data_IF_720841478608
#
_entry.id   IF_720841478608
#
_cell.length_a   1.000
_cell.length_b   1.000
_cell.length_c   1.000
_cell.angle_alpha   90.00
_cell.angle_beta   90.00
_cell.angle_gamma   90.00
#
_symmetry.space_group_name_H-M   'P 1'
#
loop_
_entity.id
_entity.type
_entity.pdbx_description
1 polymer ?
#
# COMPACT_ATOMS: atom_id res chain seq x y z
N UNK A 1 -8.29 34.57 -21.74
CA UNK A 1 -7.62 33.97 -22.19
C UNK A 1 -6.59 33.14 -20.79
N UNK A 2 -6.48 34.08 -19.62
CA UNK A 2 -5.78 33.79 -18.47
C UNK A 2 -7.04 33.02 -17.05
N UNK A 3 -7.92 33.05 -17.62
CA UNK A 3 -9.04 32.01 -16.72
C UNK A 3 -9.26 30.92 -17.65
N UNK A 4 -9.22 30.68 -19.20
CA UNK A 4 -9.08 29.44 -19.69
C UNK A 4 -7.83 28.58 -18.84
N UNK A 5 -6.95 29.31 -18.99
CA UNK A 5 -5.67 28.53 -19.04
C UNK A 5 -5.57 27.66 -17.09
N UNK A 6 -5.75 28.78 -16.39
CA UNK A 6 -6.07 28.05 -15.33
C UNK A 6 -7.30 26.97 -14.96
N UNK A 7 -8.24 26.99 -15.52
CA UNK A 7 -9.50 26.20 -15.55
C UNK A 7 -8.55 24.33 -16.37
N UNK A 8 -7.59 24.77 -17.42
CA UNK A 8 -6.84 23.69 -18.04
C UNK A 8 -6.17 22.94 -16.87
N UNK A 9 -5.30 23.59 -16.38
CA UNK A 9 -4.50 22.93 -15.53
C UNK A 9 -5.42 22.45 -14.32
N UNK A 10 -6.13 22.93 -13.78
CA UNK A 10 -6.91 22.32 -12.77
C UNK A 10 -7.50 21.38 -13.57
N UNK A 11 -8.21 20.65 -14.40
CA UNK A 11 -8.64 19.84 -15.51
C UNK A 11 -7.57 18.61 -15.51
N UNK A 12 -5.93 18.84 -15.55
CA UNK A 12 -5.18 17.83 -15.67
C UNK A 12 -4.53 17.93 -13.79
N UNK A 13 -4.71 18.11 -13.23
CA UNK A 13 -4.51 17.55 -11.93
C UNK A 13 -5.66 17.13 -11.14
N UNK A 14 -6.79 16.61 -11.85
CA UNK A 14 -7.79 15.74 -11.32
C UNK A 14 -8.01 14.51 -12.24
N UNK A 15 -7.03 14.23 -13.10
CA UNK A 15 -6.98 12.99 -13.78
C UNK A 15 -6.31 12.00 -12.53
N UNK A 16 -6.93 11.12 -12.09
CA UNK A 16 -6.01 9.96 -11.38
C UNK A 16 -5.06 9.11 -12.04
N UNK A 17 -3.89 9.30 -12.29
CA UNK A 17 -3.10 8.25 -13.08
C UNK A 17 -3.55 7.22 -12.32
N UNK A 18 -4.77 6.19 -12.68
CA UNK A 18 -5.02 5.10 -12.24
C UNK A 18 -3.86 4.10 -12.94
N UNK A 19 -2.61 4.31 -12.08
CA UNK A 19 -1.59 3.38 -12.50
C UNK A 19 -2.82 1.70 -12.72
N UNK A 20 -2.77 1.53 -13.81
CA UNK A 20 -3.18 0.22 -13.63
C UNK A 20 -2.57 -0.65 -13.23
N UNK A 21 -2.67 -1.25 -12.20
CA UNK A 21 -1.84 -2.61 -11.15
C UNK A 21 -2.41 -3.94 -11.90
N UNK A 22 -1.53 -3.70 -12.40
CA UNK A 22 -1.77 -5.90 -12.80
C UNK A 22 -2.05 -6.60 -12.10
N UNK A 23 -2.37 -6.51 -10.88
CA UNK A 23 -3.04 -6.61 -10.19
C UNK A 23 -4.67 -6.94 -10.09
N UNK A 24 -5.17 -5.65 -10.89
CA UNK A 24 -6.68 -5.86 -10.34
C UNK A 24 -7.37 -6.96 -10.82
N UNK A 25 -8.56 -7.12 -9.94
CA UNK A 25 -8.99 -8.44 -9.95
C UNK A 25 -8.33 -9.52 -9.26
N UNK A 26 -7.22 -9.55 -9.30
CA UNK A 26 -6.52 -10.86 -8.88
C UNK A 26 -7.17 -10.76 -7.18
N UNK A 27 -7.32 -12.04 -6.58
CA UNK A 27 -7.57 -11.94 -5.03
C UNK A 27 -6.40 -13.26 -4.31
N UNK A 28 -5.83 -12.20 -2.95
CA UNK A 28 -4.55 -13.15 -2.45
C UNK A 28 -5.06 -13.28 -1.22
N UNK A 29 -4.83 -14.33 -0.58
CA UNK A 29 -5.15 -15.01 0.72
C UNK A 29 -3.34 -14.81 1.93
N UNK A 30 -3.98 -14.43 3.25
CA UNK A 30 -2.92 -13.71 4.05
C UNK A 30 -2.21 -15.46 3.60
N UNK A 31 -2.12 -16.21 3.68
CA UNK A 31 -1.30 -17.53 3.72
C UNK A 31 -0.55 -17.33 2.73
N UNK A 32 -0.99 -16.97 1.17
CA UNK A 32 0.01 -16.96 0.26
C UNK A 32 1.22 -15.82 0.36
N UNK A 33 0.42 -14.73 0.72
CA UNK A 33 1.68 -13.60 1.26
C UNK A 33 2.43 -13.88 1.68
N UNK A 34 2.25 -14.83 3.30
CA UNK A 34 2.78 -15.03 4.29
C UNK A 34 4.08 -15.72 4.24
N UNK A 35 3.23 -17.18 3.07
CA UNK A 35 4.51 -17.79 2.25
C UNK A 35 5.43 -17.54 1.16
N UNK A 36 5.00 -16.41 0.52
CA UNK A 36 5.92 -15.72 -0.59
C UNK A 36 7.04 -14.99 0.08
N UNK A 37 6.49 -14.46 1.24
CA UNK A 37 7.89 -13.62 1.85
C UNK A 37 8.75 -15.12 2.60
N UNK A 38 8.58 -15.54 3.54
CA UNK A 38 8.62 -16.54 4.62
C UNK A 38 9.64 -17.28 3.37
N UNK A 39 9.19 -17.85 2.35
CA UNK A 39 10.53 -18.34 1.38
C UNK A 39 11.27 -17.70 0.71
N UNK A 40 11.11 -16.27 0.44
CA UNK A 40 12.59 -15.09 -0.02
C UNK A 40 13.01 -14.93 1.38
N UNK A 41 12.90 -15.52 2.36
CA UNK A 41 13.73 -15.26 3.86
C UNK A 41 13.56 -14.12 4.32
N UNK A 42 12.40 -13.84 4.54
CA UNK A 42 11.72 -12.64 5.53
C UNK A 42 11.03 -13.50 6.78
N UNK A 43 11.07 -12.50 7.73
CA UNK A 43 10.48 -13.10 9.07
C UNK A 43 9.15 -12.17 9.04
N UNK A 44 8.45 -13.04 9.23
CA UNK A 44 7.16 -12.26 9.17
C UNK A 44 6.01 -12.50 10.27
N UNK A 45 5.71 -11.43 10.77
CA UNK A 45 4.79 -11.04 12.12
C UNK A 45 3.03 -10.57 11.69
N UNK A 46 1.89 -11.70 12.17
CA UNK A 46 0.69 -11.16 11.42
C UNK A 46 -0.13 -10.98 12.80
N UNK A 47 -1.01 -9.78 12.53
CA UNK A 47 -1.32 -9.27 13.28
C UNK A 47 -3.19 -9.52 13.38
N UNK A 48 -4.57 -9.09 13.99
CA UNK A 48 -5.59 -8.85 13.78
C UNK A 48 -5.73 -7.05 13.83
N UNK A 49 -6.22 -6.98 12.97
CA UNK A 49 -6.85 -5.67 12.71
C UNK A 49 -8.56 -4.98 13.23
N UNK A 50 -8.37 -3.49 13.29
CA UNK A 50 -9.82 -2.78 13.45
C UNK A 50 -10.56 -2.56 12.20
N UNK A 51 -9.69 -2.60 11.03
CA UNK A 51 -9.93 -1.92 9.83
C UNK A 51 -11.27 -2.80 8.99
N UNK A 52 -12.16 -2.02 8.86
CA UNK A 52 -13.34 -2.55 7.91
C UNK A 52 -12.92 -3.23 6.87
N UNK A 53 -13.42 -4.48 6.57
CA UNK A 53 -13.20 -5.27 5.82
C UNK A 53 -11.81 -5.47 5.59
N UNK A 54 -10.67 -5.95 7.22
CA UNK A 54 -9.43 -6.56 6.61
C UNK A 54 -9.96 -8.06 7.49
N UNK A 55 -8.65 -8.76 6.90
CA UNK A 55 -8.62 -10.20 6.81
C UNK A 55 -7.46 -9.92 8.27
N UNK A 56 -6.22 -9.34 7.73
CA UNK A 56 -5.34 -9.77 8.66
C UNK A 56 -4.60 -8.18 8.43
N UNK A 57 -3.55 -7.51 9.39
CA UNK A 57 -2.43 -7.28 8.64
C UNK A 57 -1.18 -8.11 8.72
N UNK A 58 -0.33 -8.10 7.98
CA UNK A 58 1.34 -9.06 7.48
C UNK A 58 2.19 -7.76 7.75
N UNK A 59 3.41 -7.80 8.37
CA UNK A 59 4.68 -7.13 8.23
C UNK A 59 5.90 -8.28 8.34
N UNK A 60 6.36 -7.73 7.28
CA UNK A 60 7.55 -8.81 6.69
C UNK A 60 9.20 -7.93 7.01
N UNK A 61 9.98 -8.37 7.51
CA UNK A 61 11.55 -7.48 7.38
C UNK A 61 12.33 -8.47 7.42
N UNK A 62 13.86 -8.07 7.40
CA UNK A 62 14.71 -9.13 7.41
C UNK A 62 15.35 -9.73 8.50
N UNK A 63 15.30 -8.39 9.72
CA UNK A 63 15.83 -8.87 11.05
C UNK A 63 14.98 -8.64 12.26
N UNK A 64 14.71 -8.82 13.49
CA UNK A 64 14.23 -8.79 14.17
C UNK A 64 14.32 -7.13 14.76
N UNK A 65 15.73 -6.67 14.59
CA UNK A 65 16.09 -5.07 15.10
C UNK A 65 15.44 -4.24 14.10
N UNK A 66 15.18 -4.81 12.61
CA UNK A 66 14.70 -4.09 11.90
C UNK A 66 13.51 -3.62 12.12
N UNK A 67 12.82 -4.35 12.44
CA UNK A 67 11.16 -3.83 13.15
C UNK A 67 10.97 -2.61 13.87
N UNK A 68 11.96 -2.40 14.24
CA UNK A 68 11.95 -0.72 15.46
C UNK A 68 12.83 0.10 14.57
N UNK A 69 13.16 -0.43 13.51
CA UNK A 69 13.67 0.82 12.64
C UNK A 69 12.47 1.24 11.70
N UNK A 70 12.13 2.44 11.58
CA UNK A 70 11.61 2.84 10.62
C UNK A 70 12.19 2.83 9.00
N UNK A 71 11.38 2.07 7.94
CA UNK A 71 11.91 1.82 6.78
C UNK A 71 12.73 0.32 6.45
N UNK A 72 12.38 -0.31 7.56
CA UNK A 72 13.24 -1.68 7.09
C UNK A 72 12.42 -2.52 7.27
N UNK A 73 10.87 -2.17 6.74
CA UNK A 73 10.24 -3.29 6.85
C UNK A 73 8.95 -2.96 5.78
N UNK A 74 8.51 -4.50 5.40
CA UNK A 74 6.58 -4.28 4.74
C UNK A 74 5.68 -4.46 5.66
N UNK A 75 4.47 -3.61 5.35
CA UNK A 75 3.37 -3.58 6.17
C UNK A 75 2.38 -3.46 5.05
N UNK A 76 1.57 -4.96 4.79
CA UNK A 76 0.52 -4.87 4.52
C UNK A 76 -0.80 -5.65 4.74
N UNK A 77 -2.12 -5.29 4.16
CA UNK A 77 -3.42 -5.37 4.68
C UNK A 77 -3.95 -6.09 4.20
N UNK A 78 -4.21 -7.17 3.94
CA UNK A 78 -5.51 -8.02 3.22
C UNK A 78 -6.80 -8.04 3.54
N UNK A 79 -7.90 -7.95 2.81
CA UNK A 79 -9.08 -7.15 2.56
C UNK A 79 -9.55 -8.79 2.49
N UNK A 80 -11.21 -8.49 2.74
CA UNK A 80 -11.85 -9.87 2.52
C UNK A 80 -12.09 -9.83 0.66
N UNK A 81 -12.31 -8.42 -0.07
CA UNK A 81 -12.34 -8.63 -1.15
C UNK A 81 -11.46 -7.13 -1.42
N UNK A 82 -11.63 -6.63 -2.84
CA UNK A 82 -10.76 -5.94 -3.78
C UNK A 82 -11.83 -4.68 -3.38
N UNK A 83 -13.05 -4.24 -3.33
CA UNK A 83 -13.51 -2.91 -2.71
C UNK A 83 -13.52 -2.71 -1.35
N UNK A 84 -13.42 -3.27 -0.50
CA UNK A 84 -12.53 -2.88 0.87
C UNK A 84 -10.92 -2.61 0.48
N UNK A 85 -10.58 -2.53 -0.07
CA UNK A 85 -9.21 -2.81 -0.20
C UNK A 85 -9.01 -1.24 -1.19
N UNK A 86 -9.97 -0.80 -2.35
CA UNK A 86 -10.58 0.02 -2.70
C UNK A 86 -10.74 1.11 -2.31
N UNK A 87 -11.51 1.49 -1.15
CA UNK A 87 -11.92 2.22 -0.13
C UNK A 87 -10.74 2.69 0.58
N UNK A 88 -10.18 1.47 1.37
CA UNK A 88 -9.33 1.79 2.41
C UNK A 88 -7.89 3.01 1.71
N UNK A 89 -7.55 1.96 0.33
CA UNK A 89 -6.49 2.78 0.20
C UNK A 89 -6.73 4.51 -0.85
N UNK A 90 -8.63 4.67 -0.98
CA UNK A 90 -8.78 6.08 -1.76
C UNK A 90 -9.07 7.00 -0.27
N UNK A 91 -9.04 6.54 1.12
CA UNK A 91 -8.94 7.51 2.48
C UNK A 91 -7.75 7.80 2.87
N UNK A 92 -6.52 6.65 2.26
CA UNK A 92 -5.43 6.87 2.95
C UNK A 92 -4.77 7.73 1.70
N UNK A 93 -5.44 7.80 0.42
CA UNK A 93 -4.69 8.75 -0.63
C UNK A 93 -5.44 10.17 -0.30
N UNK A 94 -6.59 10.14 0.03
CA UNK A 94 -7.39 11.39 0.26
C UNK A 94 -7.41 12.24 1.20
N UNK A 95 -6.21 11.79 2.19
CA UNK A 95 -6.27 12.53 3.48
C UNK A 95 -5.01 13.53 3.38
N UNK A 96 -5.25 14.75 2.01
CA UNK A 96 -3.99 15.55 1.54
C UNK A 96 -3.96 16.44 1.97
N UNK A 97 -4.88 16.81 3.48
CA UNK A 97 -5.09 17.78 4.31
C UNK A 97 -3.53 17.38 5.35
N UNK A 98 -4.19 15.92 5.69
CA UNK A 98 -3.14 15.32 6.85
C UNK A 98 -1.50 15.40 6.50
N UNK A 99 -1.61 15.20 4.87
CA UNK A 99 -0.33 15.28 4.38
C UNK A 99 0.05 16.48 4.23
N UNK A 100 -0.43 17.61 3.70
CA UNK A 100 -0.09 18.98 4.27
C UNK A 100 0.78 19.62 5.46
N UNK A 101 -0.34 19.06 6.50
CA UNK A 101 0.52 19.12 8.09
C UNK A 101 1.53 18.50 8.29
N UNK A 102 2.00 16.66 7.84
CA UNK A 102 3.17 16.54 7.92
C UNK A 102 4.24 16.57 7.22
N UNK A 103 3.80 17.22 5.87
CA UNK A 103 5.15 17.81 4.95
C UNK A 103 5.65 18.81 5.77
N UNK A 104 4.59 19.92 6.15
CA UNK A 104 4.85 20.97 7.40
C UNK A 104 6.14 20.53 8.32
N UNK A 105 5.85 19.40 8.75
CA UNK A 105 6.30 18.69 9.98
C UNK A 105 7.60 18.43 10.02
N UNK A 106 7.99 18.30 8.95
CA UNK A 106 9.42 17.25 8.07
C UNK A 106 9.17 16.29 8.15
N UNK A 107 8.09 15.25 8.45
CA UNK A 107 7.67 13.53 8.11
C UNK A 107 7.11 13.63 6.90
N UNK A 108 7.67 13.16 6.08
CA UNK A 108 6.59 12.96 4.70
C UNK A 108 6.26 11.62 4.46
N UNK A 109 6.80 10.34 5.19
CA UNK A 109 6.84 9.12 4.97
C UNK A 109 5.39 8.24 4.99
N UNK A 110 4.34 9.14 5.43
CA UNK A 110 3.13 8.14 5.90
C UNK A 110 2.61 7.77 5.01
N UNK A 111 2.80 7.95 3.58
CA UNK A 111 1.41 8.58 2.66
C UNK A 111 1.55 7.68 1.33
N UNK A 112 2.36 6.54 1.15
CA UNK A 112 2.45 5.72 0.02
C UNK A 112 1.65 4.19 0.48
N UNK A 113 0.07 4.29 0.21
CA UNK A 113 -0.53 2.99 0.02
C UNK A 113 -0.33 2.49 -1.27
N UNK A 114 -0.15 1.86 -1.60
CA UNK A 114 -0.21 0.99 -3.38
C UNK A 114 -1.33 -0.33 -3.04
N UNK A 115 -2.10 -0.63 -3.71
CA UNK A 115 -3.20 -1.52 -3.82
C UNK A 115 -2.64 -2.40 -5.05
N UNK A 116 -2.42 -3.82 -4.34
CA UNK A 116 -2.37 -5.09 -5.51
C UNK A 116 -3.26 -6.17 -5.40
N UNK A 117 -5.05 -6.02 -6.04
CA UNK A 117 -6.31 -6.48 -5.89
C UNK A 117 -6.60 -6.53 -4.35
N UNK A 118 -7.23 -7.57 -3.75
CA UNK A 118 -7.47 -6.73 -2.30
C UNK A 118 -6.68 -6.72 -0.92
N UNK A 119 -5.02 -6.69 -1.54
CA UNK A 119 -4.49 -5.98 -0.99
C UNK A 119 -3.61 -4.75 -1.00
N UNK A 120 -3.47 -4.19 0.60
CA UNK A 120 -2.89 -2.83 0.61
C UNK A 120 -1.81 -2.88 1.16
N UNK A 121 -0.46 -2.17 0.66
CA UNK A 121 0.84 -2.18 0.92
C UNK A 121 1.27 -0.81 1.57
N UNK A 122 1.85 -0.47 2.59
CA UNK A 122 2.09 0.34 3.39
C UNK A 122 3.65 0.13 3.77
N UNK A 123 4.23 1.68 3.89
CA UNK A 123 5.78 2.06 4.27
C UNK A 123 6.76 0.61 3.67
N UNK A 124 7.26 0.75 2.29
CA UNK A 124 8.14 -0.28 2.14
C UNK A 124 9.17 0.58 1.66
N UNK A 125 10.79 0.14 1.86
CA UNK A 125 11.62 -0.60 0.72
C UNK A 125 11.32 -0.97 -0.94
N UNK A 126 11.12 -0.15 -1.56
CA UNK A 126 11.01 -0.74 -2.94
C UNK A 126 11.55 -2.34 -3.28
N UNK A 127 12.56 -3.02 -2.41
CA UNK A 127 13.51 -3.86 -2.58
C UNK A 127 12.47 -5.11 -1.76
N UNK A 128 11.46 -5.14 -0.78
CA UNK A 128 10.70 -5.82 -0.11
C UNK A 128 9.28 -6.09 -1.26
N UNK A 129 9.28 -5.55 -1.81
CA UNK A 129 8.06 -5.52 -2.83
C UNK A 129 8.11 -6.96 -3.62
N UNK A 130 10.05 -7.37 -4.00
CA UNK A 130 9.90 -8.61 -4.46
C UNK A 130 8.87 -10.04 -4.32
N UNK A 131 8.78 -10.19 -3.27
CA UNK A 131 8.08 -11.43 -3.13
C UNK A 131 6.64 -11.25 -3.81
N UNK A 132 6.07 -10.26 -3.05
CA UNK A 132 5.37 -9.53 -3.29
C UNK A 132 4.74 -9.52 -4.85
N UNK A 133 5.55 -9.19 -6.05
CA UNK A 133 5.07 -9.15 -7.23
C UNK A 133 5.53 -10.12 -8.14
N UNK A 134 6.61 -11.06 -7.64
CA UNK A 134 6.49 -12.74 -8.12
C UNK A 134 5.35 -13.24 -8.16
N UNK A 135 4.40 -13.20 -6.74
CA UNK A 135 3.31 -13.52 -6.28
C UNK A 135 2.03 -13.04 -7.28
N UNK A 136 1.96 -11.96 -7.64
CA UNK A 136 1.50 -11.28 -8.43
C UNK A 136 1.43 -11.90 -9.95
N UNK A 137 2.60 -11.99 -10.42
CA UNK A 137 3.27 -12.38 -11.99
C UNK A 137 2.43 -13.80 -12.21
N UNK A 138 2.36 -14.92 -10.83
CA UNK A 138 2.43 -16.14 -10.81
C UNK A 138 0.76 -16.09 -11.02
N UNK A 139 -0.12 -15.53 -10.43
CA UNK A 139 -1.42 -15.52 -11.31
C UNK A 139 -2.02 -15.12 -11.96
#
# INVERSE_FOLDING_TARGET
MKKIIAFLLILTFVLPLTACNNADGKHFTGEEIIEAYESAGYIVDTHTTFIEGSICTISAYESREDYNKENEYIHLVVFENEEYAKAYNAETQFNIATWLVFAMCGEPRWLHTERYGNVCVEYYPRSFMKPLNELINSK
#
